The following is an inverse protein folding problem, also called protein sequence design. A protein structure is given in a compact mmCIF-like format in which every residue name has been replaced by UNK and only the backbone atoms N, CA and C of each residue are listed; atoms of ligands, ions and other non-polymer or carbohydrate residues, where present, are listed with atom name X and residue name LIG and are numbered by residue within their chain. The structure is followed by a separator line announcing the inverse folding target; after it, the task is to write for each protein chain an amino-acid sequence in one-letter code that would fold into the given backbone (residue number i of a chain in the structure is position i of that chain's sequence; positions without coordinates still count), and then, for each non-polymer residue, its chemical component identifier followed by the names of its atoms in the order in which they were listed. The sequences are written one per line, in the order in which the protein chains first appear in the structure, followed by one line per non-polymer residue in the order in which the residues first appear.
data_IF_434846264326
#
_entry.id   IF_434846264326
#
_cell.length_a   1.000
_cell.length_b   1.000
_cell.length_c   1.000
_cell.angle_alpha   90.00
_cell.angle_beta   90.00
_cell.angle_gamma   90.00
#
_symmetry.space_group_name_H-M   'P 1'
#
loop_
_entity.id
_entity.type
_entity.pdbx_description
1 polymer ?
#
# COMPACT_ATOMS: atom_id res chain seq x y z
N UNK A 1 7.09 -16.90 -4.83
CA UNK A 1 6.03 -16.64 -3.22
C UNK A 1 5.91 -18.09 -2.50
N UNK A 2 6.83 -17.89 -1.40
CA UNK A 2 6.60 -18.56 -0.57
C UNK A 2 5.87 -18.51 0.79
N UNK A 3 4.65 -18.97 -0.08
CA UNK A 3 3.36 -18.55 1.00
C UNK A 3 3.03 -19.15 2.25
N UNK A 4 3.73 -19.93 2.66
CA UNK A 4 3.74 -20.38 4.05
C UNK A 4 4.72 -19.96 5.26
N UNK A 5 5.62 -19.03 4.39
CA UNK A 5 6.33 -18.36 5.55
C UNK A 5 6.17 -16.43 5.41
N UNK A 6 5.89 -16.53 4.27
CA UNK A 6 5.08 -14.80 4.75
C UNK A 6 5.83 -13.99 4.23
N UNK A 7 6.86 -14.07 3.01
CA UNK A 7 8.42 -13.45 2.53
C UNK A 7 7.50 -13.29 0.86
N UNK A 8 8.36 -12.10 0.79
CA UNK A 8 8.70 -12.20 -1.21
C UNK A 8 9.93 -11.43 -1.45
N UNK A 9 10.12 -11.90 -2.88
CA UNK A 9 11.65 -11.44 -3.25
C UNK A 9 11.24 -11.16 -4.97
N UNK A 10 11.77 -9.63 -4.86
CA UNK A 10 11.60 -9.47 -6.39
C UNK A 10 12.55 -8.59 -6.31
N UNK A 11 13.22 -8.91 -7.89
CA UNK A 11 14.07 -8.49 -8.56
C UNK A 11 13.58 -6.58 -9.12
N UNK A 12 14.72 -5.82 -8.39
CA UNK A 12 15.15 -4.82 -8.36
C UNK A 12 16.21 -4.05 -9.28
N UNK A 13 16.48 -2.95 -9.87
CA UNK A 13 17.35 -2.17 -10.44
C UNK A 13 19.06 -2.56 -9.60
N UNK A 14 18.44 -2.60 -8.42
CA UNK A 14 20.03 -2.53 -7.62
C UNK A 14 20.15 -3.99 -6.92
N UNK A 15 19.09 -4.68 -7.30
CA UNK A 15 19.67 -6.13 -6.98
C UNK A 15 18.04 -6.93 -6.47
N UNK A 16 18.04 -7.42 -5.26
CA UNK A 16 16.51 -7.96 -4.85
C UNK A 16 15.63 -7.47 -3.93
N UNK A 17 15.14 -7.13 -3.40
CA UNK A 17 14.35 -6.73 -2.52
C UNK A 17 13.26 -7.77 -1.85
N UNK A 18 14.02 -8.27 -0.68
CA UNK A 18 13.07 -9.27 0.37
C UNK A 18 12.01 -7.97 1.20
N UNK A 19 11.05 -8.54 1.02
CA UNK A 19 9.61 -7.96 1.78
C UNK A 19 8.87 -8.28 2.47
N UNK A 20 8.66 -8.25 3.78
CA UNK A 20 7.72 -9.36 4.46
C UNK A 20 6.21 -8.89 4.87
N UNK A 21 5.64 -9.29 6.02
CA UNK A 21 4.16 -9.18 6.22
C UNK A 21 3.68 -7.98 6.72
N UNK A 22 2.57 -7.69 7.45
CA UNK A 22 2.35 -6.66 8.18
C UNK A 22 2.11 -6.56 9.66
N UNK A 23 1.87 -5.86 10.15
CA UNK A 23 2.01 -5.68 11.57
C UNK A 23 0.90 -4.51 12.40
N UNK A 24 0.20 -5.15 13.33
CA UNK A 24 -0.79 -3.83 13.96
C UNK A 24 -0.05 -3.17 14.84
N UNK A 25 0.41 -1.87 14.45
CA UNK A 25 1.19 -1.39 15.10
C UNK A 25 0.70 0.33 15.47
N UNK A 26 0.82 1.52 16.20
CA UNK A 26 0.54 2.28 16.15
C UNK A 26 1.51 3.13 14.68
N UNK A 27 1.26 4.17 13.95
CA UNK A 27 1.48 4.33 12.83
C UNK A 27 3.27 4.85 13.48
N UNK A 28 3.25 5.73 14.37
CA UNK A 28 4.42 6.04 15.02
C UNK A 28 5.39 5.40 16.26
N UNK A 29 5.18 4.12 15.95
CA UNK A 29 5.61 2.73 16.98
C UNK A 29 7.15 3.15 17.09
N UNK A 30 7.68 2.25 17.49
CA UNK A 30 9.46 2.04 17.62
C UNK A 30 9.59 0.53 16.27
N UNK A 31 10.11 0.94 15.81
CA UNK A 31 10.52 -0.24 14.44
C UNK A 31 10.93 -1.76 15.23
N UNK A 32 10.18 -2.73 14.53
CA UNK A 32 10.29 -4.25 15.39
C UNK A 32 11.30 -4.67 13.77
N UNK A 33 12.17 -5.13 13.37
CA UNK A 33 12.59 -5.63 11.86
C UNK A 33 12.28 -7.05 12.59
N UNK A 34 11.48 -7.91 13.38
CA UNK A 34 11.55 -9.49 13.93
C UNK A 34 10.93 -10.16 12.59
N UNK A 35 9.49 -9.76 11.68
CA UNK A 35 9.60 -10.16 10.74
C UNK A 35 10.62 -10.63 9.49
N UNK A 36 11.40 -9.58 9.17
CA UNK A 36 13.05 -9.25 8.78
C UNK A 36 13.97 -10.71 8.98
N UNK A 37 13.93 -10.54 10.63
CA UNK A 37 14.63 -11.27 10.92
C UNK A 37 14.50 -12.62 10.72
N UNK A 38 12.89 -13.10 10.93
CA UNK A 38 12.92 -14.44 10.69
C UNK A 38 12.99 -14.87 9.50
N UNK A 39 12.41 -13.93 8.54
CA UNK A 39 12.34 -14.31 7.22
C UNK A 39 13.73 -14.41 6.33
N UNK A 40 14.50 -13.60 6.63
CA UNK A 40 15.91 -13.36 5.74
C UNK A 40 16.74 -15.26 5.92
N UNK A 41 17.15 -15.21 7.08
CA UNK A 41 17.60 -16.80 6.56
C UNK A 41 17.07 -17.77 6.26
N UNK A 42 15.65 -18.01 6.33
CA UNK A 42 15.11 -18.93 5.02
C UNK A 42 15.09 -18.43 3.59
N UNK A 43 14.73 -16.82 3.72
CA UNK A 43 14.83 -16.50 2.14
C UNK A 43 16.08 -16.49 1.69
N UNK A 44 17.65 -17.00 2.60
CA UNK A 44 18.90 -17.46 2.07
C UNK A 44 19.29 -18.87 1.66
N UNK A 45 18.35 -19.79 2.41
CA UNK A 45 17.85 -21.33 2.19
C UNK A 45 17.27 -21.37 0.32
N UNK A 46 16.38 -20.78 0.33
CA UNK A 46 15.51 -20.63 -1.28
C UNK A 46 16.39 -20.01 -2.14
N UNK A 47 17.47 -19.05 -2.10
CA UNK A 47 17.96 -17.98 -2.78
C UNK A 47 19.00 -17.22 -2.75
N UNK A 48 20.42 -17.63 -3.17
CA UNK A 48 21.67 -17.08 -2.63
C UNK A 48 21.88 -15.29 -2.33
N UNK A 49 21.70 -14.89 -1.37
CA UNK A 49 20.97 -13.43 -0.88
C UNK A 49 22.45 -12.84 -0.81
N UNK A 50 22.71 -11.49 -1.47
CA UNK A 50 24.24 -11.15 -1.06
C UNK A 50 24.35 -10.29 -0.05
N UNK A 51 25.33 -9.43 0.58
CA UNK A 51 25.54 -8.84 1.39
C UNK A 51 24.28 -8.07 1.32
N UNK A 52 23.49 -7.38 2.56
CA UNK A 52 22.42 -5.98 2.51
C UNK A 52 23.10 -4.95 1.93
N UNK A 53 22.43 -4.44 0.88
CA UNK A 53 23.07 -2.99 0.35
C UNK A 53 22.54 -1.75 1.35
N UNK A 54 21.89 -1.97 2.54
CA UNK A 54 20.83 -1.15 3.88
C UNK A 54 21.09 -1.71 4.74
N UNK A 55 21.80 -0.54 5.09
CA UNK A 55 22.33 -0.33 6.96
C UNK A 55 21.22 -0.74 7.93
N UNK A 56 20.48 -0.32 7.90
CA UNK A 56 19.07 -0.62 8.43
C UNK A 56 17.56 -1.25 7.48
N UNK A 57 16.61 -1.98 7.55
CA UNK A 57 15.00 -1.97 7.39
C UNK A 57 14.62 -1.05 7.15
N UNK A 58 13.93 -0.85 6.08
CA UNK A 58 13.37 0.51 5.56
C UNK A 58 11.20 -0.38 6.31
N UNK A 59 10.83 0.66 6.80
CA UNK A 59 9.30 0.44 7.07
C UNK A 59 8.29 1.47 6.74
N UNK A 60 7.16 0.96 6.34
CA UNK A 60 6.41 2.23 6.26
C UNK A 60 5.18 2.04 6.69
N UNK A 61 4.04 2.89 6.53
CA UNK A 61 2.93 2.54 7.43
C UNK A 61 1.54 2.57 6.35
N UNK A 62 0.64 1.94 5.92
CA UNK A 62 -0.52 1.32 4.93
C UNK A 62 -1.48 2.65 5.26
N UNK A 63 -2.24 3.60 4.68
CA UNK A 63 -3.10 3.62 4.63
C UNK A 63 -4.30 2.71 4.62
N UNK A 64 -5.14 2.09 5.65
CA UNK A 64 -5.90 0.82 5.52
C UNK A 64 -7.28 1.85 6.09
N UNK A 65 -8.28 1.63 5.48
CA UNK A 65 -9.45 2.05 6.22
C UNK A 65 -10.21 0.51 6.73
N UNK A 66 -11.41 0.85 7.39
CA UNK A 66 -11.65 -0.22 8.16
C UNK A 66 -12.22 -1.53 7.19
N UNK A 67 -13.20 -1.19 6.00
CA UNK A 67 -13.67 -1.56 5.20
C UNK A 67 -12.78 -2.02 3.68
N UNK A 68 -11.59 -2.10 3.94
CA UNK A 68 -10.53 -2.07 2.80
C UNK A 68 -10.44 -1.67 1.73
N UNK A 69 -11.72 -0.57 1.48
CA UNK A 69 -11.97 0.23 0.02
C UNK A 69 -11.27 1.47 0.16
N UNK A 70 -10.17 1.79 -1.00
CA UNK A 70 -10.42 3.46 -0.76
C UNK A 70 -11.20 4.57 -0.47
N UNK A 71 -11.04 5.69 0.37
CA UNK A 71 -11.68 6.70 -0.11
C UNK A 71 -11.46 7.57 -0.86
N UNK A 72 -12.46 7.71 -2.11
CA UNK A 72 -12.32 8.50 -3.31
C UNK A 72 -13.90 9.08 -3.90
N UNK A 73 -14.06 10.63 -4.10
CA UNK A 73 -14.81 11.30 -3.75
C UNK A 73 -15.32 12.41 -3.55
N UNK A 74 -16.02 13.60 -3.50
CA UNK A 74 -15.97 15.10 -3.26
C UNK A 74 -16.28 14.81 -1.97
N UNK A 75 -15.59 15.64 -1.13
CA UNK A 75 -15.76 16.06 0.12
C UNK A 75 -17.58 16.43 0.17
N UNK A 76 -18.19 15.96 1.63
CA UNK A 76 -19.57 16.13 1.37
C UNK A 76 -19.50 18.13 2.24
N UNK A 77 -19.09 18.44 2.70
CA UNK A 77 -19.02 19.72 3.36
C UNK A 77 -18.25 20.87 2.86
N UNK A 78 -17.25 20.39 1.46
CA UNK A 78 -16.84 21.53 0.36
C UNK A 78 -16.69 21.27 -0.85
N UNK A 79 -17.36 22.10 -1.77
CA UNK A 79 -17.38 21.98 -3.09
C UNK A 79 -16.51 21.49 -2.91
N UNK A 80 -15.53 22.37 -3.95
CA UNK A 80 -14.11 22.06 -3.94
C UNK A 80 -12.69 21.53 -3.64
N UNK A 81 -13.24 20.30 -2.81
CA UNK A 81 -12.60 19.44 -1.80
C UNK A 81 -12.78 17.81 -2.21
N UNK A 82 -11.92 17.00 -2.75
CA UNK A 82 -11.78 15.90 -3.46
C UNK A 82 -10.77 15.20 -1.91
N UNK A 83 -11.26 13.81 -2.18
CA UNK A 83 -10.25 12.45 -1.11
C UNK A 83 -10.19 11.82 -2.03
N UNK A 84 -9.00 11.47 -1.82
CA UNK A 84 -8.19 10.37 -2.99
C UNK A 84 -7.28 9.28 -2.02
N UNK A 85 -7.65 9.07 -0.73
CA UNK A 85 -6.92 7.97 -0.06
C UNK A 85 -7.21 6.43 0.55
N UNK A 86 -6.54 5.82 1.54
CA UNK A 86 -6.92 4.56 1.97
C UNK A 86 -6.68 3.42 0.34
N UNK A 87 -5.51 3.57 0.25
CA UNK A 87 -5.40 2.43 -0.98
C UNK A 87 -4.44 1.12 -0.08
N UNK A 88 -4.60 1.18 0.93
CA UNK A 88 -3.64 0.33 1.50
C UNK A 88 -2.18 -0.61 1.06
N UNK A 89 -2.49 -1.84 0.13
CA UNK A 89 -1.30 -1.77 -0.10
C UNK A 89 -1.48 -1.85 -1.83
N UNK A 90 -2.03 -1.69 -2.30
CA UNK A 90 -2.62 -1.24 -3.40
C UNK A 90 -2.60 0.04 -4.14
N UNK A 91 -1.58 1.07 -3.43
CA UNK A 91 -1.39 2.47 -3.60
C UNK A 91 -0.94 2.77 -5.23
N UNK A 92 0.72 1.92 -4.88
CA UNK A 92 1.28 1.80 -5.89
C UNK A 92 0.39 1.33 -7.96
N UNK A 93 -0.44 0.19 -7.50
CA UNK A 93 -1.09 -0.43 -8.77
C UNK A 93 -2.65 0.60 -9.32
N UNK A 94 -2.73 1.26 -8.32
CA UNK A 94 -4.55 1.72 -8.22
C UNK A 94 -3.87 3.01 -8.52
N UNK A 95 -2.84 4.13 -8.25
CA UNK A 95 -2.42 5.40 -8.33
C UNK A 95 -3.08 6.01 -9.77
N UNK A 96 -2.90 5.40 -10.56
CA UNK A 96 -3.20 5.81 -11.92
C UNK A 96 -4.51 5.96 -12.46
N UNK A 97 -5.37 5.42 -12.37
CA UNK A 97 -6.88 4.77 -12.61
C UNK A 97 -7.27 6.01 -11.23
N UNK A 98 -6.62 5.65 -10.21
CA UNK A 98 -7.30 6.57 -8.87
C UNK A 98 -7.25 8.28 -9.45
N UNK A 99 -6.21 8.84 -10.20
CA UNK A 99 -5.94 10.23 -10.66
C UNK A 99 -6.69 10.35 -11.88
N UNK A 100 -7.28 9.02 -12.80
CA UNK A 100 -8.24 9.51 -14.00
C UNK A 100 -9.42 9.73 -13.22
N UNK A 101 -10.09 8.67 -12.14
CA UNK A 101 -11.36 8.72 -11.78
C UNK A 101 -11.33 9.97 -10.93
N UNK A 102 -10.44 10.77 -10.38
CA UNK A 102 -10.89 11.84 -9.57
C UNK A 102 -10.80 13.50 -10.98
N UNK A 103 -9.71 13.36 -11.51
CA UNK A 103 -9.80 14.29 -12.80
C UNK A 103 -11.29 13.91 -13.67
N UNK A 104 -12.00 12.55 -13.93
CA UNK A 104 -13.13 12.61 -14.57
C UNK A 104 -14.19 13.11 -13.58
N UNK A 105 -14.57 12.99 -12.39
CA UNK A 105 -15.22 13.35 -11.09
C UNK A 105 -15.56 14.93 -11.22
N UNK A 106 -13.75 15.76 -11.25
CA UNK A 106 -13.80 17.02 -11.23
C UNK A 106 -13.67 18.17 -12.42
N UNK A 107 -13.89 17.33 -13.50
CA UNK A 107 -14.02 17.84 -14.73
C UNK A 107 -16.02 17.72 -15.13
N UNK A 108 -16.22 16.83 -14.54
CA UNK A 108 -17.77 16.80 -14.60
C UNK A 108 -18.03 15.23 -15.93
N UNK A 109 -16.86 14.54 -16.15
CA UNK A 109 -17.04 13.53 -17.06
C UNK A 109 -17.48 12.38 -16.74
N UNK A 110 -18.20 12.13 -17.62
CA UNK A 110 -19.00 10.50 -17.21
C UNK A 110 -17.48 9.68 -16.67
N UNK A 111 -17.37 8.98 -15.45
CA UNK A 111 -15.92 8.25 -14.38
C UNK A 111 -16.37 7.13 -15.57
N UNK A 112 -15.31 6.45 -15.48
CA UNK A 112 -14.80 4.65 -15.87
C UNK A 112 -15.00 4.18 -15.22
N UNK A 113 -15.47 4.17 -14.28
CA UNK A 113 -15.72 3.07 -13.09
C UNK A 113 -16.76 3.78 -12.38
N UNK A 114 -17.89 3.39 -11.35
CA UNK A 114 -18.88 4.13 -10.63
C UNK A 114 -17.63 4.19 -9.64
N UNK A 115 -18.34 5.69 -9.26
CA UNK A 115 -17.03 5.82 -8.05
C UNK A 115 -18.54 5.48 -6.47
N UNK A 116 -19.45 5.33 -6.63
CA UNK A 116 -20.12 5.08 -5.76
C UNK A 116 -19.53 4.20 -3.97
N UNK A 117 -19.10 3.19 -4.53
CA UNK A 117 -18.12 2.23 -3.86
C UNK A 117 -17.03 2.54 -2.96
N UNK A 118 -16.95 3.95 -3.74
CA UNK A 118 -15.52 4.42 -2.95
C UNK A 118 -16.11 5.79 -2.37
N UNK A 119 -16.99 6.55 -1.76
CA UNK A 119 -17.63 7.38 -1.87
C UNK A 119 -17.45 7.68 -0.21
N UNK A 120 -16.98 8.88 0.14
CA UNK A 120 -16.32 9.20 1.29
C UNK A 120 -18.17 9.15 2.23
N UNK A 121 -18.95 9.16 1.86
CA UNK A 121 -20.92 8.93 2.47
C UNK A 121 -20.79 7.97 2.93
N UNK A 122 -20.14 6.83 2.44
CA UNK A 122 -19.97 5.29 3.85
C UNK A 122 -19.79 5.28 5.00
N UNK A 123 -18.96 6.53 5.30
CA UNK A 123 -18.69 6.57 7.10
C UNK A 123 -19.57 7.55 7.62
N UNK A 124 -19.96 8.87 6.87
CA UNK A 124 -20.70 9.43 7.14
C UNK A 124 -22.30 9.80 7.68
#
# INVERSE_FOLDING_TARGET
LDTERGYFLAPMRRGIRLTTGAEFALRDAIRTPVQLGRAEPIARELFPLAERLDTEPWMGARPCTPDMLPVIGRAPRHANLYFAFGHAHHGLTLGAVTGRLIAEMMTGEAPFVDPAPYSPERFL
#
